data_IF_905553175494
#
_entry.id   IF_905553175494
#
_cell.length_a   1.000
_cell.length_b   1.000
_cell.length_c   1.000
_cell.angle_alpha   90.00
_cell.angle_beta   90.00
_cell.angle_gamma   90.00
#
_symmetry.space_group_name_H-M   'P 1'
#
loop_
_entity.id
_entity.type
_entity.pdbx_description
1 polymer ?
#
# COMPACT_ATOMS: atom_id res chain seq x y z
N UNK A 1 -2.79 5.27 6.66
CA UNK A 1 -2.02 4.94 8.23
C UNK A 1 -0.92 5.70 8.12
N UNK A 2 -0.42 5.78 9.68
CA UNK A 2 0.38 6.88 9.53
C UNK A 2 2.04 5.93 8.75
N UNK A 3 3.19 6.15 8.16
CA UNK A 3 4.21 5.78 7.71
C UNK A 3 4.62 6.76 6.70
N UNK A 4 6.63 6.93 7.14
CA UNK A 4 7.02 7.68 5.98
C UNK A 4 7.78 6.76 5.04
N UNK A 5 7.17 5.90 4.78
CA UNK A 5 7.46 4.58 3.90
C UNK A 5 6.30 4.45 3.04
N UNK A 6 6.82 4.44 1.78
CA UNK A 6 6.26 3.98 0.70
C UNK A 6 6.19 2.92 -0.32
N UNK A 7 5.50 2.41 -1.17
CA UNK A 7 6.32 1.53 -2.01
C UNK A 7 6.74 0.37 -1.48
N UNK A 8 5.97 -0.38 0.12
CA UNK A 8 6.57 -1.68 0.44
C UNK A 8 7.91 -1.60 0.86
N UNK A 9 8.24 -0.18 1.52
CA UNK A 9 9.71 0.13 2.47
C UNK A 9 10.33 0.48 1.40
N UNK A 10 10.16 0.49 0.16
CA UNK A 10 11.34 0.85 -0.83
C UNK A 10 11.58 2.79 -0.87
N UNK A 11 10.52 3.12 -0.41
CA UNK A 11 11.06 4.62 -1.05
C UNK A 11 10.64 5.44 0.84
N UNK A 12 11.29 5.97 0.99
CA UNK A 12 11.22 7.02 2.16
C UNK A 12 11.43 8.64 1.73
N UNK A 13 10.01 8.63 2.44
CA UNK A 13 9.48 10.29 2.11
C UNK A 13 10.18 11.38 3.49
N UNK A 14 11.62 12.13 2.73
CA UNK A 14 11.53 12.78 3.72
C UNK A 14 10.97 13.63 4.71
N UNK A 15 10.08 14.50 4.00
CA UNK A 15 8.96 15.31 4.92
C UNK A 15 8.15 14.56 6.21
N UNK A 16 7.69 13.49 5.50
CA UNK A 16 7.12 11.98 6.15
C UNK A 16 8.03 12.30 7.30
N UNK A 17 8.88 11.59 7.70
CA UNK A 17 10.11 11.49 8.43
C UNK A 17 10.33 12.48 9.30
N UNK A 18 10.55 13.80 8.65
CA UNK A 18 10.92 15.15 9.83
C UNK A 18 9.82 15.62 10.18
N UNK A 19 8.42 14.92 9.97
CA UNK A 19 7.18 15.06 10.49
C UNK A 19 7.23 14.39 12.22
N UNK A 20 7.51 12.79 11.90
CA UNK A 20 7.33 12.22 12.80
C UNK A 20 9.03 12.30 13.96
N UNK A 21 9.83 12.91 13.53
CA UNK A 21 10.75 13.41 14.55
C UNK A 21 10.57 14.78 14.83
N UNK A 22 10.18 15.71 14.57
CA UNK A 22 9.53 16.81 15.47
C UNK A 22 8.22 16.24 16.02
N UNK A 23 7.76 15.42 16.09
CA UNK A 23 7.00 15.15 17.10
C UNK A 23 7.48 14.74 18.36
N UNK A 24 8.45 13.79 17.96
CA UNK A 24 9.07 12.37 19.05
C UNK A 24 9.99 13.68 19.28
N UNK A 25 11.02 14.61 18.90
CA UNK A 25 11.72 16.05 19.45
C UNK A 25 10.88 16.64 21.06
N UNK A 26 9.62 16.78 20.01
CA UNK A 26 8.56 17.69 21.29
C UNK A 26 8.49 16.80 22.20
N UNK A 27 8.25 15.37 22.46
CA UNK A 27 7.70 14.62 23.22
C UNK A 27 8.88 14.24 24.44
N UNK A 28 9.82 14.61 24.23
CA UNK A 28 11.49 15.21 25.15
C UNK A 28 10.48 15.96 26.08
N UNK A 29 9.76 17.39 25.66
CA UNK A 29 9.58 17.91 26.95
C UNK A 29 8.43 18.30 26.52
N UNK A 30 7.10 17.29 27.35
CA UNK A 30 5.53 17.59 26.99
C UNK A 30 5.15 18.80 27.60
N UNK A 31 5.00 18.91 28.46
CA UNK A 31 4.53 20.34 29.49
C UNK A 31 5.06 21.48 28.93
N UNK A 32 6.31 21.97 28.39
CA UNK A 32 6.53 23.43 27.90
C UNK A 32 6.39 23.73 25.86
N UNK A 33 5.60 22.15 25.25
CA UNK A 33 5.53 21.94 24.01
C UNK A 33 4.17 21.43 23.34
N UNK A 34 3.75 20.66 23.70
CA UNK A 34 2.43 19.90 23.25
C UNK A 34 1.50 20.40 24.32
N UNK A 35 1.88 20.83 25.44
CA UNK A 35 0.67 21.05 26.76
C UNK A 35 0.85 22.13 26.63
N UNK A 36 1.36 22.90 26.55
CA UNK A 36 1.25 24.14 26.52
C UNK A 36 0.83 25.34 25.73
N UNK A 37 1.75 26.02 24.69
CA UNK A 37 1.71 26.92 23.16
C UNK A 37 1.40 26.29 22.05
N UNK A 38 2.39 25.30 21.82
CA UNK A 38 2.40 24.56 20.93
C UNK A 38 1.89 23.36 20.38
N UNK A 39 0.72 23.18 20.25
CA UNK A 39 0.00 21.92 20.27
C UNK A 39 -0.41 21.53 19.10
N UNK A 40 0.20 22.83 17.97
CA UNK A 40 -0.04 22.48 16.72
C UNK A 40 1.18 21.66 15.66
N UNK A 41 2.32 21.29 16.94
CA UNK A 41 3.00 20.39 16.40
C UNK A 41 2.91 19.51 16.12
N UNK A 42 1.24 18.50 16.79
CA UNK A 42 0.99 17.62 16.51
C UNK A 42 0.65 17.72 14.95
N UNK A 43 0.14 18.03 14.47
CA UNK A 43 -0.66 18.81 12.67
C UNK A 43 1.14 18.33 11.89
N UNK A 44 2.18 18.08 12.25
CA UNK A 44 3.45 17.63 11.62
C UNK A 44 3.53 16.34 11.34
N UNK A 45 2.60 15.27 11.93
CA UNK A 45 2.07 14.34 11.94
C UNK A 45 1.56 13.73 10.59
N UNK A 46 0.50 15.07 10.39
CA UNK A 46 -0.10 14.91 8.95
C UNK A 46 1.00 14.23 7.61
N UNK A 47 1.90 15.27 7.15
CA UNK A 47 3.00 14.45 6.36
C UNK A 47 3.17 13.10 6.00
N UNK A 48 2.87 12.36 7.03
CA UNK A 48 3.30 10.31 7.23
C UNK A 48 2.18 10.24 7.35
N UNK A 49 0.70 10.82 7.11
CA UNK A 49 -0.50 10.32 7.15
C UNK A 49 -1.20 10.76 5.70
N UNK A 50 -1.10 8.94 4.86
CA UNK A 50 -1.59 8.57 3.80
C UNK A 50 -2.70 7.71 3.86
N UNK A 51 -3.34 7.31 2.90
CA UNK A 51 -4.59 6.46 2.92
C UNK A 51 -3.55 5.28 2.31
N UNK A 52 -3.90 4.04 2.34
CA UNK A 52 -3.53 2.97 1.62
C UNK A 52 -4.39 1.97 0.95
N UNK A 53 -5.00 2.83 -0.42
CA UNK A 53 -5.31 2.50 -1.38
C UNK A 53 -4.91 1.59 -2.84
N UNK A 54 -5.76 0.85 -3.07
CA UNK A 54 -5.41 0.25 -4.31
C UNK A 54 -6.43 0.37 -5.34
N UNK A 55 -5.95 1.28 -6.78
CA UNK A 55 -7.01 1.56 -7.61
C UNK A 55 -6.80 1.14 -8.48
N UNK A 56 -6.88 0.43 -10.02
CA UNK A 56 -6.93 -0.22 -10.99
C UNK A 56 -7.52 0.76 -12.15
N UNK A 57 -5.99 0.31 -12.85
CA UNK A 57 -6.69 1.60 -14.59
C UNK A 57 -5.95 0.67 -15.74
N UNK A 58 -6.58 1.30 -16.63
CA UNK A 58 -6.26 0.80 -17.88
C UNK A 58 -5.43 1.68 -18.34
N UNK A 59 -4.52 1.69 -19.77
CA UNK A 59 -3.74 2.05 -20.58
C UNK A 59 -4.44 3.94 -20.96
N UNK A 60 -5.37 3.69 -20.92
CA UNK A 60 -6.25 4.83 -21.04
C UNK A 60 -6.58 5.61 -19.96
N UNK A 61 -6.48 5.36 -19.18
CA UNK A 61 -6.19 6.16 -17.74
C UNK A 61 -8.17 5.64 -17.08
N UNK A 62 -8.69 5.09 -17.44
CA UNK A 62 -9.96 4.73 -17.47
C UNK A 62 -9.78 3.26 -15.66
N UNK A 63 -10.84 3.44 -14.67
CA UNK A 63 -11.35 2.48 -14.52
C UNK A 63 -11.50 0.87 -14.62
N UNK A 64 -10.49 0.37 -13.97
CA UNK A 64 -10.84 -1.20 -14.63
C UNK A 64 -10.74 -1.93 -13.91
N UNK A 65 -12.50 -2.28 -12.69
CA UNK A 65 -12.17 -3.12 -11.42
C UNK A 65 -11.70 -4.45 -11.72
N UNK A 66 -10.88 -5.13 -11.01
CA UNK A 66 -10.31 -6.49 -11.37
C UNK A 66 -10.63 -6.86 -9.56
N UNK A 67 -10.32 -8.16 -9.61
CA UNK A 67 -10.71 -9.19 -8.38
C UNK A 67 -9.18 -9.10 -7.73
N UNK A 68 -9.20 -9.00 -6.81
CA UNK A 68 -7.63 -8.84 -5.94
C UNK A 68 -8.02 -9.68 -4.77
N UNK A 69 -7.15 -10.16 -4.31
CA UNK A 69 -6.62 -10.79 -3.02
C UNK A 69 -5.59 -10.14 -2.01
N UNK A 70 -6.05 -9.63 -0.73
CA UNK A 70 -5.40 -8.33 0.04
C UNK A 70 -5.39 -9.79 1.59
N UNK A 71 -4.38 -9.80 2.10
CA UNK A 71 -4.24 -10.58 3.38
C UNK A 71 -2.60 -10.33 3.43
N UNK A 72 -2.09 -10.76 4.84
CA UNK A 72 -1.18 -10.19 5.63
C UNK A 72 0.02 -10.83 4.91
N UNK A 73 0.78 -9.38 4.94
CA UNK A 73 2.28 -9.15 4.17
C UNK A 73 3.10 -10.88 4.89
N UNK A 74 3.89 -11.25 3.84
CA UNK A 74 5.18 -12.23 4.85
C UNK A 74 6.66 -12.36 3.37
N UNK A 75 7.37 -12.05 4.36
CA UNK A 75 8.69 -12.19 3.64
C UNK A 75 8.66 -13.39 2.91
N UNK A 76 9.42 -13.48 1.39
CA UNK A 76 9.59 -14.68 0.52
C UNK A 76 10.71 -15.46 0.56
N UNK A 77 11.44 -14.71 1.60
CA UNK A 77 13.26 -15.28 1.36
C UNK A 77 13.18 -16.15 2.56
N UNK A 78 13.25 -17.26 1.83
CA UNK A 78 13.85 -18.60 2.24
C UNK A 78 12.90 -19.71 1.65
N UNK A 79 11.78 -19.08 1.56
CA UNK A 79 10.37 -19.89 0.82
C UNK A 79 10.87 -21.06 -0.03
N UNK A 80 10.45 -22.46 -0.06
CA UNK A 80 10.71 -23.35 -0.86
C UNK A 80 9.14 -23.27 -1.63
N UNK A 81 10.03 -23.49 -3.51
CA UNK A 81 8.85 -23.46 -4.35
C UNK A 81 8.47 -21.89 -5.16
N UNK A 82 6.73 -21.83 -5.09
CA UNK A 82 6.63 -20.47 -5.86
C UNK A 82 5.82 -19.65 -4.72
N UNK A 83 6.99 -18.72 -4.29
CA UNK A 83 6.49 -17.95 -2.59
C UNK A 83 5.07 -17.52 -3.32
N UNK A 84 4.42 -17.41 -2.13
CA UNK A 84 3.27 -15.92 -1.85
C UNK A 84 3.37 -15.24 -1.19
N UNK A 85 3.35 -13.62 -1.35
CA UNK A 85 3.90 -12.99 -0.38
C UNK A 85 2.46 -12.24 0.09
N UNK A 86 1.63 -12.97 0.58
CA UNK A 86 0.66 -12.88 1.18
C UNK A 86 -0.18 -14.30 2.28
N UNK A 87 -0.45 -14.37 3.10
CA UNK A 87 -1.04 -15.19 3.51
C UNK A 87 -2.05 -14.77 4.15
N UNK A 88 -3.68 -15.49 4.55
CA UNK A 88 -4.68 -15.42 5.18
C UNK A 88 -4.99 -14.57 4.42
N UNK A 89 -5.58 -15.06 3.24
CA UNK A 89 -6.25 -13.27 2.35
C UNK A 89 -7.42 -13.63 2.16
N UNK A 90 -8.44 -12.60 1.95
CA UNK A 90 -9.57 -12.26 1.45
C UNK A 90 -10.00 -11.81 0.19
N UNK A 91 -10.50 -12.52 -0.43
CA UNK A 91 -11.13 -11.49 -2.42
C UNK A 91 -11.80 -10.32 -2.19
N UNK A 92 -11.47 -9.58 -3.11
CA UNK A 92 -11.77 -8.04 -3.06
C UNK A 92 -11.96 -7.29 -4.43
N UNK A 93 -12.71 -7.13 -4.74
CA UNK A 93 -12.63 -6.15 -6.29
C UNK A 93 -12.11 -4.84 -5.99
N UNK A 94 -11.24 -4.60 -6.82
CA UNK A 94 -11.03 -2.86 -7.05
C UNK A 94 -11.89 -1.94 -6.86
N UNK A 95 -11.80 -0.35 -6.64
CA UNK A 95 -10.70 0.03 -5.70
C UNK A 95 -11.17 -0.43 -4.38
N UNK A 96 -9.91 -0.86 -3.02
CA UNK A 96 -10.06 -1.41 -2.32
C UNK A 96 -8.89 -0.66 -0.98
N UNK A 97 -9.50 -0.45 0.59
CA UNK A 97 -8.48 0.09 1.47
C UNK A 97 -7.75 -1.12 1.67
N UNK A 98 -6.43 -0.60 2.10
CA UNK A 98 -5.24 -1.84 2.66
C UNK A 98 -5.18 -1.75 4.01
N UNK A 99 -5.14 -2.16 4.64
CA UNK A 99 -4.76 -2.36 5.98
C UNK A 99 -3.31 -2.23 6.61
N UNK A 100 -3.19 -2.09 7.69
CA UNK A 100 -1.71 -2.09 8.16
C UNK A 100 -0.93 -3.70 7.98
N UNK A 101 0.19 -3.75 7.30
CA UNK A 101 0.80 -4.90 6.93
C UNK A 101 0.10 -6.01 6.44
N UNK A 102 -1.27 -5.42 5.30
CA UNK A 102 -1.36 -5.89 4.29
C UNK A 102 -0.61 -5.56 2.91
N UNK A 103 -1.02 -6.62 2.18
CA UNK A 103 -0.31 -6.34 0.94
C UNK A 103 -1.88 -7.05 -0.38
N UNK A 104 -1.71 -6.51 -1.93
CA UNK A 104 -2.70 -7.42 -2.22
C UNK A 104 -1.65 -7.98 -3.36
N UNK A 105 -2.54 -9.15 -4.00
CA UNK A 105 -1.48 -9.66 -5.08
C UNK A 105 -3.35 -9.37 -6.10
N UNK A 106 -2.75 -9.93 -7.70
CA UNK A 106 -3.73 -9.99 -8.74
C UNK A 106 -4.66 -11.04 -8.53
N UNK A 107 -5.91 -11.25 -8.50
CA UNK A 107 -6.57 -12.51 -8.24
C UNK A 107 -6.86 -13.15 -9.35
N UNK A 108 -6.76 -12.60 -10.63
CA UNK A 108 -7.17 -13.05 -12.22
C UNK A 108 -5.51 -13.27 -13.21
N UNK A 109 -5.53 -14.01 -14.01
CA UNK A 109 -4.54 -13.94 -14.64
C UNK A 109 -4.73 -13.29 -16.11
N UNK A 110 -5.62 -12.78 -16.38
CA UNK A 110 -6.43 -11.77 -17.61
C UNK A 110 -5.64 -10.90 -17.78
N UNK A 111 -5.10 -10.19 -16.48
CA UNK A 111 -4.38 -8.89 -16.54
C UNK A 111 -2.87 -9.09 -15.71
N UNK A 112 -2.04 -8.09 -16.76
CA UNK A 112 -0.53 -8.04 -15.78
C UNK A 112 -0.57 -6.56 -15.12
N UNK A 113 0.10 -6.35 -13.50
CA UNK A 113 0.19 -4.96 -13.54
C UNK A 113 1.37 -4.54 -13.64
N UNK A 114 1.88 -3.31 -14.28
CA UNK A 114 3.53 -2.74 -14.82
C UNK A 114 4.09 -2.48 -13.50
N UNK A 115 3.34 -2.54 -12.33
CA UNK A 115 4.21 -2.21 -10.59
C UNK A 115 4.14 -4.01 -10.30
N UNK A 116 5.27 -3.75 -9.69
CA UNK A 116 5.43 -5.13 -8.66
C UNK A 116 4.77 -4.49 -7.89
N UNK A 117 4.76 -3.80 -7.31
CA UNK A 117 3.88 -3.51 -5.78
C UNK A 117 1.99 -2.90 -6.21
N UNK A 118 1.22 -3.05 -5.83
CA UNK A 118 0.10 -3.13 -6.03
C UNK A 118 -0.48 -2.09 -4.30
N UNK A 119 -0.17 -1.19 -4.97
CA UNK A 119 -0.74 0.26 -3.80
C UNK A 119 -0.56 1.42 -4.47
N UNK A 120 -1.66 2.18 -4.37
CA UNK A 120 -2.01 3.66 -4.65
C UNK A 120 -2.89 3.52 -5.95
N UNK A 121 -2.38 4.04 -7.22
CA UNK A 121 -3.09 3.84 -8.49
C UNK A 121 -2.31 3.30 -9.29
N UNK A 122 -2.65 1.75 -9.63
CA UNK A 122 -1.98 0.78 -10.61
C UNK A 122 -2.78 0.87 -12.05
N UNK A 123 -1.70 0.44 -13.41
CA UNK A 123 -1.95 0.68 -14.54
C UNK A 123 -1.77 -0.74 -14.53
N UNK A 124 -3.29 -1.37 -15.23
CA UNK A 124 -3.35 -2.67 -15.77
C UNK A 124 -3.00 -2.74 -17.12
N UNK A 125 -2.43 -4.08 -17.73
CA UNK A 125 -2.27 -4.25 -18.93
C UNK A 125 -3.12 -5.77 -19.55
N UNK A 126 -3.64 -5.79 -20.50
CA UNK A 126 -4.22 -7.34 -20.62
C UNK A 126 -2.81 -8.27 -21.41
N UNK A 127 -3.31 -9.36 -20.57
CA UNK A 127 -2.21 -10.20 -20.54
C UNK A 127 -2.39 -11.15 -21.89
N UNK A 128 -1.34 -10.59 -22.57
CA UNK A 128 -1.33 -11.51 -24.32
C UNK A 128 -1.29 -13.26 -24.55
N UNK A 129 -0.61 -13.89 -22.98
CA UNK A 129 -0.61 -15.22 -23.08
C UNK A 129 -2.03 -15.50 -22.76
N UNK A 130 -2.94 -14.85 -22.13
CA UNK A 130 -4.46 -15.47 -21.26
C UNK A 130 -5.00 -16.41 -22.44
N UNK A 131 -5.15 -17.61 -21.97
CA UNK A 131 -6.01 -18.67 -22.69
C UNK A 131 -7.22 -18.85 -21.86
N UNK A 132 -8.34 -17.93 -22.18
CA UNK A 132 -9.32 -17.94 -21.89
C UNK A 132 -9.99 -20.14 -21.59
N UNK A 133 -10.30 -20.83 -20.64
CA UNK A 133 -10.39 -21.68 -20.41
C UNK A 133 -11.85 -21.68 -21.09
N UNK A 134 -12.02 -22.01 -22.36
CA UNK A 134 -13.04 -22.98 -22.98
C UNK A 134 -13.79 -23.91 -21.96
N UNK A 135 -15.09 -23.05 -21.03
CA UNK A 135 -15.87 -23.80 -20.32
C UNK A 135 -16.24 -24.96 -20.79
N UNK A 136 -16.35 -26.32 -20.37
CA UNK A 136 -17.17 -27.46 -20.53
C UNK A 136 -18.04 -27.04 -19.75
#
# INVERSE_FOLDING_TARGET
TINPFHSDRLLLNGPALGGVLVLLYSCLDLKNTILDKSHYLLYYLTCAMNPRMLITVNEEISLRPVTVRVGQAVETVGQAGKPKRITGFQTHQTPVLLGVKERAELGTEEVLSVASVLEGIVILKDNPDYEAEEGN
#
